data_IF_451444437559
#
_entry.id   IF_451444437559
#
_cell.length_a   1.000
_cell.length_b   1.000
_cell.length_c   1.000
_cell.angle_alpha   90.00
_cell.angle_beta   90.00
_cell.angle_gamma   90.00
#
_symmetry.space_group_name_H-M   'P 1'
#
loop_
_entity.id
_entity.type
_entity.pdbx_description
1 polymer ?
#
# COMPACT_ATOMS: atom_id res chain seq x y z
N UNK A 1 -4.90 13.75 -28.57
CA UNK A 1 -3.42 14.87 -28.62
C UNK A 1 -2.09 13.77 -29.34
N UNK A 2 -1.57 14.58 -30.11
CA UNK A 2 -0.07 13.69 -30.70
C UNK A 2 1.01 13.49 -29.51
N UNK A 3 1.27 12.03 -28.85
CA UNK A 3 2.11 11.74 -28.15
C UNK A 3 3.61 11.71 -28.85
N UNK A 4 4.40 12.55 -28.47
CA UNK A 4 5.77 12.38 -29.25
C UNK A 4 6.86 12.07 -27.95
N UNK A 5 7.33 10.75 -28.59
CA UNK A 5 8.11 9.74 -28.19
C UNK A 5 9.52 10.62 -27.71
N UNK A 6 9.92 10.63 -26.28
CA UNK A 6 10.99 11.58 -25.94
C UNK A 6 12.33 10.85 -26.52
N UNK A 7 13.32 10.77 -26.80
CA UNK A 7 14.87 9.71 -26.81
C UNK A 7 14.86 9.20 -26.05
N UNK A 8 15.06 10.04 -24.78
CA UNK A 8 15.67 9.32 -23.46
C UNK A 8 14.28 9.88 -21.77
N UNK A 9 14.28 9.22 -20.81
CA UNK A 9 13.44 9.23 -19.91
C UNK A 9 14.13 9.40 -18.22
N UNK A 10 14.01 10.47 -18.06
CA UNK A 10 14.65 10.58 -16.28
C UNK A 10 13.64 9.40 -15.19
N UNK A 11 14.54 9.09 -14.77
CA UNK A 11 13.96 8.22 -13.44
C UNK A 11 15.32 8.20 -12.22
N UNK A 12 14.47 8.76 -11.08
CA UNK A 12 15.15 8.31 -9.74
C UNK A 12 16.16 6.93 -9.32
N UNK A 13 16.89 6.75 -9.04
CA UNK A 13 17.54 5.58 -8.77
C UNK A 13 18.19 5.38 -7.78
N UNK A 14 17.97 4.30 -6.49
CA UNK A 14 18.71 3.91 -5.55
C UNK A 14 19.21 3.25 -5.83
N UNK A 15 20.88 3.89 -6.16
CA UNK A 15 21.96 2.90 -5.93
C UNK A 15 23.02 2.05 -4.77
N UNK A 16 22.10 2.52 -3.60
CA UNK A 16 22.57 1.90 -2.49
C UNK A 16 21.61 2.57 -1.30
N UNK A 17 21.31 1.88 0.15
CA UNK A 17 20.62 2.32 1.60
C UNK A 17 21.32 4.11 1.21
N UNK A 18 20.53 5.14 1.47
CA UNK A 18 20.34 5.84 1.51
C UNK A 18 21.15 7.03 0.31
N UNK A 19 21.43 6.77 -0.83
CA UNK A 19 21.88 7.32 -1.93
C UNK A 19 20.94 7.13 -3.35
N UNK A 20 20.57 8.24 -3.82
CA UNK A 20 19.66 8.24 -4.92
C UNK A 20 20.44 9.18 -5.64
N UNK A 21 20.45 9.03 -6.80
CA UNK A 21 20.60 10.23 -8.22
C UNK A 21 19.47 10.22 -9.15
N UNK A 22 19.51 11.19 -9.79
CA UNK A 22 18.62 11.12 -11.21
C UNK A 22 19.35 10.22 -12.82
N UNK A 23 18.88 9.37 -12.99
CA UNK A 23 20.17 8.91 -14.46
C UNK A 23 18.43 9.23 -15.50
N UNK A 24 19.31 8.85 -17.08
CA UNK A 24 19.24 8.71 -18.00
C UNK A 24 18.55 7.79 -18.57
N UNK A 25 17.59 6.69 -19.35
CA UNK A 25 17.38 5.69 -19.97
C UNK A 25 16.59 6.11 -21.26
N UNK A 26 17.30 5.07 -22.14
CA UNK A 26 16.43 5.01 -23.43
C UNK A 26 15.24 4.63 -23.30
N UNK A 27 14.41 5.60 -24.20
CA UNK A 27 12.76 5.03 -24.19
C UNK A 27 12.66 3.63 -24.81
N UNK A 28 11.94 2.74 -24.16
CA UNK A 28 11.74 1.58 -24.70
C UNK A 28 10.99 1.58 -25.94
N UNK A 29 11.25 0.62 -26.83
CA UNK A 29 10.38 0.24 -27.69
C UNK A 29 9.44 -1.15 -27.16
N UNK A 30 8.39 -1.20 -27.69
CA UNK A 30 6.91 -1.88 -27.36
C UNK A 30 6.88 -3.41 -28.32
N UNK A 31 6.68 -4.34 -27.85
CA UNK A 31 6.36 -5.37 -28.87
C UNK A 31 4.62 -5.55 -28.47
N UNK A 32 3.85 -6.62 -28.83
CA UNK A 32 2.39 -6.90 -29.23
C UNK A 32 2.01 -7.25 -28.02
N UNK A 33 2.71 -7.50 -26.44
CA UNK A 33 1.91 -8.20 -25.78
C UNK A 33 2.93 -7.09 -24.42
N UNK A 34 3.61 -6.05 -24.69
CA UNK A 34 3.51 -4.76 -23.28
C UNK A 34 3.22 -3.40 -24.13
N UNK A 35 3.34 -2.87 -22.77
CA UNK A 35 2.66 -1.46 -23.13
C UNK A 35 3.74 0.11 -22.38
N UNK A 36 3.55 0.96 -22.92
CA UNK A 36 4.17 2.08 -21.86
C UNK A 36 2.90 2.88 -21.41
N UNK A 37 3.57 3.45 -20.01
CA UNK A 37 2.63 4.30 -19.26
C UNK A 37 3.32 5.65 -18.68
N UNK A 38 2.65 6.36 -19.33
CA UNK A 38 3.18 8.33 -18.77
C UNK A 38 3.06 8.13 -16.83
N UNK A 39 4.10 8.05 -16.07
CA UNK A 39 3.39 8.12 -14.73
C UNK A 39 3.23 9.52 -14.51
N UNK A 40 1.61 9.43 -13.98
CA UNK A 40 1.19 10.79 -13.66
C UNK A 40 1.76 11.34 -11.97
N UNK A 41 1.68 10.21 -11.00
CA UNK A 41 2.23 10.11 -9.56
C UNK A 41 2.47 8.84 -9.54
N UNK A 42 3.43 8.57 -8.33
CA UNK A 42 4.14 7.53 -7.86
C UNK A 42 3.90 7.80 -5.69
N UNK A 43 3.42 7.22 -5.32
CA UNK A 43 3.27 7.30 -4.08
C UNK A 43 4.34 6.60 -2.90
N UNK A 44 4.88 7.18 -2.17
CA UNK A 44 6.07 6.74 -0.84
C UNK A 44 5.67 5.69 -0.24
N UNK A 45 5.92 4.54 -0.14
CA UNK A 45 6.06 3.39 0.48
C UNK A 45 6.59 4.04 1.83
N UNK A 46 6.08 2.77 3.35
CA UNK A 46 6.64 2.32 4.52
C UNK A 46 7.80 1.52 3.74
N UNK A 47 7.84 0.63 2.90
CA UNK A 47 8.82 -0.31 2.14
C UNK A 47 9.87 0.80 1.71
N UNK A 48 9.72 1.62 0.92
CA UNK A 48 10.70 2.59 0.00
C UNK A 48 11.69 3.26 1.18
N UNK A 49 10.87 3.90 2.44
CA UNK A 49 11.48 4.03 3.81
C UNK A 49 12.45 3.41 4.17
N UNK A 50 12.28 2.15 4.05
CA UNK A 50 12.99 1.02 4.83
C UNK A 50 14.01 0.80 3.83
N UNK A 51 13.42 -0.02 2.80
CA UNK A 51 15.07 -0.11 1.32
C UNK A 51 16.04 1.37 1.91
N UNK A 52 15.67 2.75 1.78
CA UNK A 52 16.75 3.37 1.97
C UNK A 52 17.23 3.96 3.21
N UNK A 53 16.70 3.75 4.46
CA UNK A 53 17.86 2.94 5.57
C UNK A 53 18.45 1.99 5.84
N UNK A 54 18.65 1.40 5.11
CA UNK A 54 19.03 -0.19 4.63
C UNK A 54 18.61 -1.23 5.23
N UNK A 55 17.41 -1.49 6.18
CA UNK A 55 16.91 -2.18 6.99
C UNK A 55 16.35 -3.26 6.34
N UNK A 56 16.07 -3.40 4.24
CA UNK A 56 16.09 -4.04 3.66
C UNK A 56 17.11 -3.72 2.35
N UNK A 57 18.09 -4.64 2.33
CA UNK A 57 19.05 -4.84 1.10
C UNK A 57 18.80 -5.87 -0.26
N UNK A 58 17.96 -7.31 0.18
CA UNK A 58 17.13 -8.37 -0.66
C UNK A 58 15.83 -8.22 -0.36
N UNK A 59 15.44 -8.76 -1.40
CA UNK A 59 14.17 -9.45 -1.22
C UNK A 59 14.06 -10.93 -2.34
N UNK A 60 13.20 -11.98 -1.42
CA UNK A 60 13.87 -13.13 -1.70
C UNK A 60 15.13 -13.61 -2.37
N UNK A 61 16.09 -13.26 -1.38
CA UNK A 61 17.07 -13.46 -2.06
C UNK A 61 18.27 -12.77 -3.41
N UNK A 62 17.42 -12.12 -3.81
CA UNK A 62 17.94 -10.91 -4.62
C UNK A 62 18.28 -9.78 -4.16
N UNK A 63 19.63 -9.32 -4.41
CA UNK A 63 19.56 -7.73 -4.28
C UNK A 63 18.94 -6.88 -4.92
N UNK A 64 18.74 -5.77 -3.89
CA UNK A 64 17.85 -4.72 -4.38
C UNK A 64 18.29 -3.61 -5.48
N UNK A 65 19.84 -3.37 -5.25
CA UNK A 65 20.45 -2.62 -6.02
C UNK A 65 20.99 -2.54 -6.86
N UNK A 66 21.56 -1.65 -7.66
CA UNK A 66 20.87 -0.77 -8.06
C UNK A 66 19.12 -0.80 -8.90
N UNK A 67 18.11 0.37 -8.33
CA UNK A 67 17.00 0.40 -8.94
C UNK A 67 16.63 1.28 -8.80
N UNK A 68 15.26 1.43 -9.69
CA UNK A 68 13.99 2.91 -10.12
C UNK A 68 13.05 2.40 -8.79
N UNK A 69 13.14 2.96 -7.56
CA UNK A 69 11.71 2.87 -7.09
C UNK A 69 10.38 3.02 -7.28
N UNK A 70 9.69 3.18 -6.40
CA UNK A 70 8.24 3.23 -6.20
C UNK A 70 7.27 2.41 -7.14
N UNK A 71 6.06 1.92 -6.31
CA UNK A 71 5.42 0.94 -6.60
C UNK A 71 4.04 1.05 -6.70
N UNK A 72 3.73 2.28 -6.35
CA UNK A 72 2.15 2.75 -6.11
C UNK A 72 2.25 3.51 -6.66
N UNK A 73 1.84 3.30 -8.13
CA UNK A 73 1.67 3.92 -9.51
C UNK A 73 0.33 3.39 -10.36
N UNK A 74 -0.15 5.01 -10.86
CA UNK A 74 -0.68 5.75 -11.45
C UNK A 74 -0.76 6.80 -12.79
N UNK A 75 -0.78 6.37 -13.99
CA UNK A 75 -0.46 7.12 -15.10
C UNK A 75 -1.77 6.89 -16.49
N UNK A 76 -0.99 7.15 -17.57
CA UNK A 76 -1.54 7.37 -18.88
C UNK A 76 -1.05 6.41 -19.88
N UNK A 77 -1.96 5.61 -20.63
CA UNK A 77 -1.61 4.57 -21.60
C UNK A 77 -1.07 5.41 -22.67
N UNK A 78 0.31 5.20 -22.88
CA UNK A 78 0.60 6.04 -24.22
C UNK A 78 0.86 5.51 -25.49
N UNK A 79 1.69 4.15 -24.99
CA UNK A 79 1.42 2.98 -26.08
C UNK A 79 1.30 1.86 -25.56
N UNK A 80 0.53 0.69 -26.31
CA UNK A 80 -0.07 -0.19 -26.46
C UNK A 80 0.09 -1.16 -27.17
N UNK A 81 0.66 -2.70 -27.19
CA UNK A 81 0.52 -3.88 -27.97
C UNK A 81 -1.00 -4.13 -28.21
N UNK A 82 -0.78 -4.86 -29.22
CA UNK A 82 -2.02 -5.28 -29.47
C UNK A 82 -2.93 -5.99 -28.61
N UNK A 83 -2.18 -7.31 -28.06
CA UNK A 83 -2.06 -8.36 -27.20
C UNK A 83 -2.29 -7.99 -25.97
N UNK A 84 -1.25 -6.62 -25.50
CA UNK A 84 -1.46 -6.24 -24.45
C UNK A 84 -2.91 -5.27 -23.78
N UNK A 85 -3.30 -4.74 -24.86
CA UNK A 85 -4.77 -3.88 -24.96
C UNK A 85 -5.70 -4.85 -24.31
N UNK A 86 -5.86 -6.20 -24.88
CA UNK A 86 -6.80 -7.16 -24.36
C UNK A 86 -6.35 -8.07 -22.89
N UNK A 87 -5.13 -8.06 -22.63
CA UNK A 87 -4.49 -9.45 -22.14
C UNK A 87 -3.99 -8.81 -20.39
N UNK A 88 -3.77 -7.51 -20.29
CA UNK A 88 -3.42 -6.61 -19.49
C UNK A 88 -4.59 -5.86 -18.36
N UNK A 89 -5.88 -5.89 -18.68
CA UNK A 89 -6.58 -5.26 -17.87
C UNK A 89 -7.78 -6.14 -17.20
N UNK A 90 -7.89 -6.35 -16.02
CA UNK A 90 -8.30 -6.78 -14.55
C UNK A 90 -9.42 -7.27 -14.57
N UNK A 91 -10.62 -5.88 -15.43
CA UNK A 91 -11.88 -6.89 -15.40
C UNK A 91 -12.07 -6.56 -16.64
N UNK A 92 -11.37 -7.21 -17.86
CA UNK A 92 -11.41 -8.00 -18.89
C UNK A 92 -11.70 -6.49 -20.45
N UNK A 93 -11.79 -5.31 -19.42
CA UNK A 93 -11.82 -4.37 -20.49
C UNK A 93 -10.83 -4.03 -21.57
N UNK A 94 -10.76 -3.48 -22.96
CA UNK A 94 -10.09 -3.16 -23.62
C UNK A 94 -9.20 -2.15 -23.55
N UNK A 95 -7.98 -2.15 -23.32
CA UNK A 95 -7.42 -0.95 -22.94
C UNK A 95 -6.89 -0.07 -24.24
N UNK A 96 -6.58 1.00 -24.00
CA UNK A 96 -6.57 2.00 -25.46
C UNK A 96 -5.12 2.93 -25.22
N UNK A 97 -4.13 3.78 -25.89
CA UNK A 97 -3.80 5.42 -25.55
C UNK A 97 -4.83 5.77 -25.18
N UNK A 98 -4.22 6.83 -23.89
CA UNK A 98 -4.78 7.94 -23.55
C UNK A 98 -5.87 7.39 -21.84
N UNK A 99 -6.01 5.81 -22.22
CA UNK A 99 -6.55 5.43 -20.74
C UNK A 99 -5.69 5.89 -19.42
N UNK A 100 -6.35 6.22 -18.59
CA UNK A 100 -5.25 6.35 -16.86
C UNK A 100 -5.69 4.54 -16.21
N UNK A 101 -4.62 4.14 -15.75
CA UNK A 101 -4.84 3.15 -15.13
C UNK A 101 -3.69 3.23 -14.13
N UNK A 102 -3.89 2.56 -12.74
CA UNK A 102 -3.08 1.74 -11.77
C UNK A 102 -2.94 0.40 -11.97
N UNK A 103 -1.39 0.30 -11.11
CA UNK A 103 -0.35 -0.40 -12.07
C UNK A 103 0.07 -1.59 -10.81
N UNK A 104 -0.85 -3.20 -10.83
CA UNK A 104 -0.17 -3.70 -9.74
C UNK A 104 1.32 -4.19 -9.85
N UNK A 105 1.65 -4.04 -8.20
CA UNK A 105 2.96 -4.37 -7.99
C UNK A 105 4.05 -5.81 -8.64
N UNK A 106 2.88 -6.76 -8.94
CA UNK A 106 3.59 -8.11 -9.35
C UNK A 106 3.35 -8.58 -10.87
N UNK A 107 4.21 -8.38 -11.53
CA UNK A 107 4.34 -10.01 -12.28
C UNK A 107 4.52 -11.12 -11.89
N UNK A 108 3.51 -11.77 -12.07
CA UNK A 108 3.68 -13.44 -11.14
C UNK A 108 3.95 -14.10 -12.39
N UNK A 109 4.07 -15.40 -12.16
CA UNK A 109 4.79 -16.59 -13.18
C UNK A 109 3.22 -17.26 -14.06
N UNK A 110 2.02 -17.10 -13.06
CA UNK A 110 0.75 -17.69 -13.66
C UNK A 110 0.98 -19.25 -13.84
N UNK A 111 2.25 -20.17 -13.68
CA UNK A 111 2.20 -21.33 -13.46
C UNK A 111 2.33 -21.94 -12.83
N UNK A 112 2.93 -21.68 -11.41
CA UNK A 112 3.59 -22.48 -10.30
C UNK A 112 2.02 -23.20 -9.42
N UNK A 113 2.35 -23.48 -8.38
CA UNK A 113 0.94 -24.01 -7.76
C UNK A 113 0.10 -22.95 -7.35
N UNK A 114 0.56 -21.75 -6.42
CA UNK A 114 0.09 -20.56 -5.66
C UNK A 114 -0.85 -19.85 -6.98
N UNK A 115 -0.12 -19.67 -7.98
CA UNK A 115 -0.50 -19.28 -9.37
C UNK A 115 -2.45 -19.28 -9.95
N UNK A 116 -1.98 -21.51 -9.47
CA UNK A 116 -3.28 -21.76 -10.75
C UNK A 116 -4.31 -22.22 -8.93
N UNK A 117 -3.63 -21.79 -7.89
CA UNK A 117 -4.80 -22.42 -6.92
C UNK A 117 -5.34 -21.20 -5.83
N UNK A 118 -4.55 -20.08 -5.77
CA UNK A 118 -4.72 -19.01 -5.08
C UNK A 118 -5.03 -17.65 -5.63
N UNK A 119 -6.39 -16.94 -5.07
CA UNK A 119 -7.09 -16.28 -5.81
C UNK A 119 -6.16 -15.16 -5.90
N UNK A 120 -5.24 -14.64 -4.82
CA UNK A 120 -4.85 -13.15 -4.81
C UNK A 120 -3.12 -13.20 -5.35
N UNK A 121 -2.69 -14.50 -5.93
CA UNK A 121 -1.40 -14.50 -6.25
C UNK A 121 -0.42 -14.16 -5.35
N UNK A 122 -0.36 -13.21 -4.43
CA UNK A 122 0.72 -13.15 -3.26
C UNK A 122 1.97 -13.93 -3.21
N UNK A 123 1.68 -15.60 -3.16
CA UNK A 123 2.57 -16.35 -2.58
C UNK A 123 3.26 -16.64 -4.00
N UNK A 124 3.58 -16.30 -4.90
CA UNK A 124 4.27 -16.62 -6.15
C UNK A 124 5.70 -17.30 -6.13
N UNK A 125 5.95 -18.39 -6.01
CA UNK A 125 7.10 -18.59 -6.18
C UNK A 125 7.98 -18.30 -6.73
N UNK A 126 7.37 -18.18 -8.54
CA UNK A 126 9.10 -17.70 -9.66
C UNK A 126 8.08 -16.22 -9.90
N UNK A 127 7.98 -15.24 -9.32
CA UNK A 127 7.47 -14.07 -9.56
C UNK A 127 8.66 -13.63 -10.31
N UNK A 128 7.96 -12.97 -11.68
CA UNK A 128 8.94 -12.98 -12.51
C UNK A 128 9.72 -11.34 -12.36
N UNK A 129 9.12 -10.62 -11.57
CA UNK A 129 9.00 -8.92 -11.41
C UNK A 129 8.28 -8.59 -10.36
N UNK A 130 8.79 -7.60 -9.50
CA UNK A 130 7.47 -6.31 -8.66
C UNK A 130 8.26 -4.74 -8.97
N UNK A 131 7.50 -4.26 -9.92
CA UNK A 131 7.08 -2.81 -10.20
C UNK A 131 8.12 -1.71 -9.27
N UNK A 132 9.34 -1.13 -8.67
CA UNK A 132 9.74 -0.29 -8.16
C UNK A 132 10.42 -1.16 -6.60
N UNK A 133 10.33 -2.57 -7.06
CA UNK A 133 11.22 -2.94 -5.89
C UNK A 133 12.24 -4.12 -6.09
N UNK A 134 11.81 -5.02 -7.18
CA UNK A 134 13.31 -5.62 -7.89
C UNK A 134 13.86 -4.95 -8.53
N UNK A 135 15.97 -5.51 -8.75
CA UNK A 135 16.31 -4.73 -9.61
C UNK A 135 16.24 -4.73 -10.40
N UNK A 136 17.52 -4.30 -11.34
CA UNK A 136 17.79 -4.57 -12.79
C UNK A 136 17.67 -3.51 -13.72
N UNK A 137 18.67 -2.00 -13.37
CA UNK A 137 18.06 -0.85 -14.27
C UNK A 137 19.40 -1.27 -15.49
N UNK A 138 20.36 -2.28 -15.31
CA UNK A 138 21.22 -2.49 -16.24
C UNK A 138 21.16 -3.14 -17.60
N UNK A 139 19.38 -3.69 -17.92
CA UNK A 139 19.30 -4.45 -19.46
C UNK A 139 17.90 -3.75 -19.59
N UNK A 140 17.47 -3.50 -20.41
CA UNK A 140 16.10 -3.15 -21.30
C UNK A 140 15.27 -4.27 -21.09
N UNK A 141 14.19 -3.65 -20.65
CA UNK A 141 13.98 -2.02 -20.66
C UNK A 141 13.98 -1.36 -19.93
N UNK A 142 14.43 -1.54 -18.97
CA UNK A 142 14.86 -0.78 -17.90
C UNK A 142 13.71 -0.12 -16.94
N UNK A 143 12.73 0.70 -17.30
CA UNK A 143 12.03 1.15 -16.89
C UNK A 143 10.84 0.53 -15.93
N UNK A 144 11.60 0.28 -14.40
CA UNK A 144 10.47 -1.10 -14.40
C UNK A 144 10.36 -0.52 -12.55
N UNK A 145 10.20 1.21 -12.44
CA UNK A 145 9.82 1.71 -11.06
C UNK A 145 8.87 3.28 -11.46
N UNK A 146 7.75 3.28 -10.72
CA UNK A 146 7.24 4.65 -10.83
C UNK A 146 8.20 5.73 -10.38
N UNK A 147 9.18 5.91 -9.81
CA UNK A 147 10.00 6.69 -9.83
C UNK A 147 10.60 7.45 -11.47
N UNK A 148 9.84 7.60 -12.19
CA UNK A 148 9.76 7.66 -13.27
C UNK A 148 9.84 8.24 -14.49
N UNK A 149 9.63 8.98 -15.57
CA UNK A 149 8.58 9.78 -16.14
C UNK A 149 7.78 8.97 -17.08
N UNK A 150 8.19 7.45 -17.36
CA UNK A 150 7.40 6.70 -17.88
C UNK A 150 7.85 5.46 -17.35
N UNK A 151 7.07 4.06 -17.29
CA UNK A 151 7.38 3.02 -17.35
C UNK A 151 6.53 2.44 -17.70
N UNK A 152 7.83 1.29 -18.07
CA UNK A 152 7.45 -0.58 -19.26
C UNK A 152 6.43 -1.15 -18.48
N UNK A 153 5.53 -1.17 -19.02
CA UNK A 153 4.51 -2.71 -18.77
C UNK A 153 4.68 -4.05 -19.08
N UNK A 154 5.26 -5.01 -18.65
CA UNK A 154 5.70 -6.11 -19.16
C UNK A 154 4.08 -7.03 -19.51
N UNK A 155 4.41 -8.03 -20.25
CA UNK A 155 3.51 -9.51 -20.15
C UNK A 155 2.92 -9.76 -18.84
N UNK A 156 1.64 -10.15 -18.80
CA UNK A 156 0.97 -10.57 -17.54
C UNK A 156 0.88 -9.47 -16.72
N UNK A 157 1.58 -8.62 -16.40
CA UNK A 157 1.31 -7.15 -15.62
C UNK A 157 -0.48 -7.01 -15.50
N UNK A 158 -1.07 -6.40 -13.86
CA UNK A 158 -2.15 -6.27 -14.55
C UNK A 158 -2.60 -4.68 -14.10
N UNK A 159 -3.31 -4.48 -14.56
CA UNK A 159 -3.57 -3.04 -14.79
C UNK A 159 -4.91 -2.71 -14.43
N UNK A 160 -5.64 -1.81 -13.84
CA UNK A 160 -7.06 -1.24 -13.31
C UNK A 160 -6.96 -0.04 -13.85
N UNK A 161 -8.50 0.08 -14.67
CA UNK A 161 -8.64 1.38 -15.35
C UNK A 161 -9.42 2.27 -14.28
N UNK A 162 -8.59 3.42 -14.50
CA UNK A 162 -9.18 4.75 -13.37
C UNK A 162 -10.35 5.21 -14.25
N UNK A 163 -11.31 5.62 -13.52
CA UNK A 163 -12.83 6.10 -13.73
C UNK A 163 -12.03 8.10 -14.41
N UNK A 164 -12.36 8.07 -15.23
CA UNK A 164 -12.13 9.90 -15.80
C UNK A 164 -11.82 10.77 -14.93
N UNK A 165 -13.54 10.71 -14.30
CA UNK A 165 -13.56 11.59 -13.04
C UNK A 165 -12.92 11.71 -11.72
N UNK A 166 -12.19 10.23 -11.61
CA UNK A 166 -11.58 10.08 -10.67
C UNK A 166 -10.14 10.50 -10.34
N UNK A 167 -9.93 11.90 -9.44
CA UNK A 167 -8.60 12.56 -9.70
C UNK A 167 -7.47 11.97 -9.38
N UNK A 168 -6.31 12.44 -9.82
CA UNK A 168 -4.79 11.56 -9.53
C UNK A 168 -4.42 11.47 -7.72
N UNK A 169 -4.95 12.41 -7.08
CA UNK A 169 -4.60 12.70 -5.51
C UNK A 169 -5.39 11.63 -5.50
N UNK A 170 -6.32 10.70 -5.52
CA UNK A 170 -7.30 10.17 -4.98
C UNK A 170 -6.77 8.42 -5.13
N UNK A 171 -6.90 8.67 -6.92
CA UNK A 171 -6.62 7.30 -7.77
C UNK A 171 -5.25 6.52 -7.30
N UNK A 172 -3.94 7.74 -6.56
CA UNK A 172 -2.46 7.43 -6.30
C UNK A 172 -3.16 6.07 -5.08
N UNK A 173 -3.86 6.06 -4.28
CA UNK A 173 -4.42 5.46 -3.09
C UNK A 173 -4.82 3.99 -3.74
N UNK A 174 -4.48 3.65 -4.91
CA UNK A 174 -5.30 2.57 -5.23
C UNK A 174 -4.95 1.43 -4.89
N UNK A 175 -3.76 0.80 -4.53
CA UNK A 175 -2.69 0.04 -4.12
C UNK A 175 -2.92 0.07 -2.39
N UNK A 176 -2.86 0.80 -2.10
CA UNK A 176 -2.46 1.06 -0.26
C UNK A 176 -4.12 0.58 -0.07
N UNK A 177 -5.22 0.56 -0.64
CA UNK A 177 -6.43 0.50 -0.50
C UNK A 177 -6.88 -0.95 -0.51
N UNK A 178 -5.99 -1.42 -2.05
CA UNK A 178 -6.42 -2.86 -2.05
C UNK A 178 -5.96 -4.04 -0.79
N UNK A 179 -4.37 -3.31 -0.56
CA UNK A 179 -4.13 -4.20 1.11
C UNK A 179 -5.54 -3.73 2.22
N UNK A 180 -5.74 -2.83 1.99
CA UNK A 180 -7.42 -2.43 3.29
C UNK A 180 -7.89 -2.97 3.01
N UNK A 181 -8.19 -3.77 1.94
CA UNK A 181 -9.36 -4.04 1.24
C UNK A 181 -9.35 -5.59 1.59
N UNK A 182 -8.02 -6.26 1.25
CA UNK A 182 -7.81 -7.41 2.19
C UNK A 182 -7.52 -8.10 3.49
N UNK A 183 -6.99 -6.81 3.67
CA UNK A 183 -7.06 -7.10 5.59
C UNK A 183 -8.63 -7.19 5.80
N UNK A 184 -9.56 -6.13 5.46
CA UNK A 184 -10.56 -5.92 5.89
C UNK A 184 -11.50 -8.32 5.16
N UNK A 185 -11.28 -7.88 4.29
CA UNK A 185 -12.09 -9.34 3.39
C UNK A 185 -11.70 -10.35 4.28
N UNK A 186 -10.28 -10.70 4.47
CA UNK A 186 -9.67 -11.96 5.71
C UNK A 186 -10.70 -11.84 6.62
N UNK A 187 -10.63 -10.55 7.50
CA UNK A 187 -11.25 -10.54 8.68
C UNK A 187 -12.68 -10.54 9.00
N UNK A 188 -13.11 -10.84 7.68
CA UNK A 188 -14.96 -10.86 7.67
C UNK A 188 -15.49 -12.29 7.41
N UNK A 189 -14.08 -13.15 7.22
CA UNK A 189 -14.44 -14.55 6.89
C UNK A 189 -15.40 -14.97 8.04
N UNK A 190 -16.26 -15.56 8.04
CA UNK A 190 -17.64 -15.95 8.85
C UNK A 190 -17.67 -17.32 9.08
N UNK A 191 -17.53 -17.60 10.33
CA UNK A 191 -18.21 -18.81 11.32
C UNK A 191 -19.35 -18.87 11.47
N UNK A 192 -20.39 -19.01 10.73
CA UNK A 192 -21.80 -18.81 10.51
C UNK A 192 -22.35 -19.57 11.67
N UNK A 193 -21.48 -20.60 12.61
CA UNK A 193 -22.45 -20.94 13.82
C UNK A 193 -21.56 -20.19 15.67
N UNK A 194 -20.55 -19.09 15.36
CA UNK A 194 -20.62 -18.22 16.31
C UNK A 194 -20.58 -16.99 15.82
N UNK A 195 -20.60 -15.94 17.05
CA UNK A 195 -20.08 -14.20 16.12
C UNK A 195 -18.46 -14.03 16.19
N UNK A 196 -17.92 -14.80 15.19
CA UNK A 196 -16.45 -15.24 15.31
C UNK A 196 -16.48 -14.20 13.86
N UNK A 197 -15.48 -13.21 13.44
CA UNK A 197 -15.26 -12.28 12.56
C UNK A 197 -15.40 -10.88 12.54
N UNK A 198 -15.38 -10.33 11.98
CA UNK A 198 -15.76 -8.95 11.48
C UNK A 198 -16.65 -8.69 10.66
N UNK A 199 -17.83 -7.61 10.76
CA UNK A 199 -18.79 -7.33 10.38
C UNK A 199 -19.63 -5.97 10.63
N UNK A 200 -20.83 -5.44 10.16
CA UNK A 200 -21.62 -4.62 10.12
C UNK A 200 -21.91 -4.33 11.80
N UNK A 201 -21.81 -3.14 12.41
CA UNK A 201 -21.91 -2.44 14.17
C UNK A 201 -20.87 -2.89 14.92
N UNK A 202 -20.11 -3.62 14.60
CA UNK A 202 -18.59 -4.61 15.19
C UNK A 202 -17.93 -3.39 15.36
N UNK A 203 -16.92 -3.55 16.22
CA UNK A 203 -15.28 -2.39 16.73
C UNK A 203 -14.26 -2.48 15.95
N UNK A 204 -13.86 -1.75 15.86
CA UNK A 204 -12.22 -2.20 15.52
C UNK A 204 -11.49 -1.35 16.06
N UNK A 205 -10.14 -1.49 16.06
CA UNK A 205 -9.09 -0.86 17.12
C UNK A 205 -7.79 -0.53 15.74
N UNK A 206 -7.27 0.68 15.23
CA UNK A 206 -6.23 0.55 14.36
C UNK A 206 -4.82 0.81 15.28
N UNK A 207 -4.02 0.34 15.38
CA UNK A 207 -2.99 0.54 15.94
C UNK A 207 -1.54 1.24 14.81
N UNK A 208 -1.23 2.45 14.71
CA UNK A 208 -0.53 2.74 13.81
C UNK A 208 -1.44 3.33 13.29
N UNK A 209 -0.72 4.84 12.42
CA UNK A 209 -2.21 5.72 12.17
C UNK A 209 -1.45 6.19 10.73
N UNK A 210 -0.23 6.23 10.06
CA UNK A 210 0.10 5.88 8.80
C UNK A 210 -1.05 6.23 7.46
N UNK A 211 -0.63 6.50 6.50
CA UNK A 211 -1.64 6.08 5.35
C UNK A 211 -2.69 5.02 5.37
N UNK A 212 -1.27 3.39 5.40
CA UNK A 212 -2.08 2.56 5.37
C UNK A 212 -3.07 1.97 6.53
N UNK A 213 -2.68 2.49 7.63
CA UNK A 213 -3.63 2.25 8.64
C UNK A 213 -4.94 3.21 8.82
N UNK A 214 -4.87 4.14 8.38
CA UNK A 214 -6.08 5.20 8.20
C UNK A 214 -7.06 4.42 6.67
N UNK A 215 -6.32 4.55 6.11
CA UNK A 215 -7.30 3.56 4.96
C UNK A 215 -7.78 2.42 5.45
N UNK A 216 -7.48 1.46 6.18
CA UNK A 216 -7.73 0.28 6.79
C UNK A 216 -9.36 0.64 7.78
N UNK A 217 -9.12 1.64 8.52
CA UNK A 217 -9.79 2.38 9.41
C UNK A 217 -11.01 2.97 8.36
N UNK A 218 -10.70 3.55 7.17
CA UNK A 218 -11.88 4.23 5.80
C UNK A 218 -12.52 2.50 5.46
N UNK A 219 -11.74 1.66 5.36
CA UNK A 219 -12.41 0.36 4.52
C UNK A 219 -13.39 -0.22 5.34
N UNK A 220 -12.90 -0.33 6.62
CA UNK A 220 -13.66 -0.62 8.04
C UNK A 220 -14.72 0.12 8.01
N UNK A 221 -15.16 1.53 7.61
CA UNK A 221 -16.11 2.48 7.93
C UNK A 221 -16.95 1.99 6.75
N UNK A 222 -16.47 2.37 5.81
CA UNK A 222 -17.26 1.52 4.24
C UNK A 222 -17.83 -0.08 4.45
N UNK A 223 -17.18 -1.07 5.49
CA UNK A 223 -18.00 -1.77 5.42
C UNK A 223 -18.69 -2.14 6.72
N UNK A 224 -19.24 -0.78 7.60
CA UNK A 224 -20.07 -0.69 8.27
C UNK A 224 -19.63 -0.81 9.80
N UNK A 225 -18.49 -0.39 10.09
CA UNK A 225 -17.63 -0.17 11.54
C UNK A 225 -18.83 0.21 12.25
N UNK A 226 -18.75 -0.21 13.53
CA UNK A 226 -19.76 0.40 14.54
C UNK A 226 -18.96 1.52 15.12
N UNK A 227 -18.08 1.53 16.07
CA UNK A 227 -16.97 2.04 16.75
C UNK A 227 -15.52 2.00 15.87
N UNK A 228 -15.17 2.95 16.12
CA UNK A 228 -13.98 3.21 14.96
C UNK A 228 -12.95 3.63 16.22
N UNK A 229 -11.68 2.99 16.33
CA UNK A 229 -10.66 3.28 17.82
C UNK A 229 -8.95 3.68 17.10
N UNK A 230 -8.70 4.53 16.45
CA UNK A 230 -7.14 5.66 16.29
C UNK A 230 -6.39 5.26 17.52
N UNK A 231 -4.72 4.50 17.05
CA UNK A 231 -3.98 4.56 18.34
C UNK A 231 -2.63 5.01 17.33
N UNK A 232 -1.91 6.24 17.97
CA UNK A 232 -0.41 6.58 16.84
C UNK A 232 -0.04 7.31 18.16
N UNK A 233 1.62 7.46 17.70
CA UNK A 233 2.51 8.21 18.69
C UNK A 233 2.27 9.60 18.34
N UNK A 234 1.85 9.67 16.65
CA UNK A 234 2.20 11.27 16.42
C UNK A 234 1.08 12.02 16.44
N UNK A 235 0.81 12.98 17.28
CA UNK A 235 -0.67 13.72 17.11
C UNK A 235 -1.06 14.01 15.92
N UNK A 236 -0.35 14.80 15.00
CA UNK A 236 -0.72 14.58 13.51
C UNK A 236 -0.82 13.74 12.75
N UNK A 237 -0.72 12.61 12.65
CA UNK A 237 -1.57 11.37 12.33
C UNK A 237 -2.66 11.20 13.10
N UNK A 238 -2.82 11.39 14.19
CA UNK A 238 -4.04 11.40 15.10
C UNK A 238 -5.22 12.39 14.65
N UNK A 239 -4.78 13.56 14.17
CA UNK A 239 -5.72 14.47 13.87
C UNK A 239 -6.38 14.10 12.52
N UNK A 240 -5.66 13.09 11.68
CA UNK A 240 -6.12 12.92 10.23
C UNK A 240 -6.48 12.01 10.44
N UNK A 241 -6.84 11.12 11.39
CA UNK A 241 -7.38 9.74 10.90
C UNK A 241 -8.59 10.13 11.92
N UNK A 242 -8.62 11.12 12.93
CA UNK A 242 -9.87 11.67 13.51
C UNK A 242 -10.88 12.62 12.34
N UNK A 243 -10.40 13.14 11.59
CA UNK A 243 -11.06 13.73 10.62
C UNK A 243 -11.37 12.81 9.17
N UNK A 244 -10.79 11.64 8.88
CA UNK A 244 -11.58 10.77 8.18
C UNK A 244 -12.15 9.63 8.31
N UNK A 245 -11.92 9.18 9.82
CA UNK A 245 -12.53 7.88 10.19
C UNK A 245 -13.18 7.88 11.34
N UNK A 246 -11.80 8.11 12.65
CA UNK A 246 -11.88 7.60 13.33
C UNK A 246 -12.60 8.30 14.44
N UNK A 247 -13.78 7.64 14.86
CA UNK A 247 -14.39 8.41 16.06
C UNK A 247 -13.56 9.00 17.38
N UNK A 248 -12.74 7.75 17.90
CA UNK A 248 -11.99 8.12 19.00
C UNK A 248 -10.90 7.89 18.41
N UNK A 249 -9.67 9.07 18.77
CA UNK A 249 -8.02 8.71 19.25
C UNK A 249 -7.87 8.53 20.32
N UNK A 250 -6.38 7.90 20.97
CA UNK A 250 -5.71 7.42 21.45
C UNK A 250 -4.30 8.12 21.75
N UNK A 251 -3.50 9.22 21.81
CA UNK A 251 -2.36 8.79 21.41
C UNK A 251 -1.61 8.35 22.79
N UNK A 252 -0.53 7.61 21.82
CA UNK A 252 0.20 6.41 22.19
C UNK A 252 1.60 6.37 23.13
N UNK A 253 2.06 7.97 22.77
CA UNK A 253 3.56 8.41 23.79
C UNK A 253 2.69 8.68 24.97
N UNK A 254 1.45 9.15 24.95
CA UNK A 254 1.23 9.60 26.70
C UNK A 254 0.60 8.74 27.30
N UNK A 255 0.41 7.47 26.71
CA UNK A 255 -0.46 6.32 27.71
C UNK A 255 0.51 4.94 27.40
N UNK A 256 1.06 4.80 28.78
CA UNK A 256 1.09 2.68 28.43
C UNK A 256 0.85 1.94 28.04
N UNK A 257 1.20 1.31 27.34
CA UNK A 257 0.69 0.05 26.81
C UNK A 257 -0.73 -0.47 27.76
N UNK A 258 -0.29 -1.28 28.71
CA UNK A 258 -1.33 -1.70 29.73
C UNK A 258 -2.40 -0.58 29.52
N UNK A 259 -2.16 1.15 30.00
CA UNK A 259 -3.06 1.14 30.33
C UNK A 259 -4.10 1.77 28.80
N UNK A 260 -3.74 1.75 27.44
CA UNK A 260 -4.07 1.49 26.78
C UNK A 260 -4.92 1.18 26.56
N UNK A 261 -4.57 -0.50 26.59
CA UNK A 261 -5.52 -1.65 26.28
C UNK A 261 -6.96 -1.45 27.58
N UNK A 262 -6.57 -0.95 28.82
CA UNK A 262 -7.69 -1.11 29.34
C UNK A 262 -8.74 -0.17 29.27
N UNK A 263 -7.74 1.14 28.56
CA UNK A 263 -8.76 2.02 27.89
C UNK A 263 -9.66 1.80 26.58
N UNK A 264 -9.56 1.12 25.92
CA UNK A 264 -9.87 0.58 24.52
C UNK A 264 -10.49 -0.35 25.03
N UNK A 265 -10.67 -1.54 25.73
CA UNK A 265 -11.38 -2.53 26.36
C UNK A 265 -12.32 -1.48 27.46
N UNK A 266 -12.26 -1.14 28.18
CA UNK A 266 -13.33 0.15 28.37
C UNK A 266 -14.46 1.08 27.61
N UNK A 267 -13.83 1.29 26.44
CA UNK A 267 -14.80 1.96 25.35
C UNK A 267 -15.65 0.66 24.55
N UNK A 268 -15.27 -0.66 24.87
CA UNK A 268 -16.00 -1.66 23.66
C UNK A 268 -16.38 -2.50 24.84
N UNK A 269 -16.91 -1.88 25.64
CA UNK A 269 -17.83 -2.48 27.07
C UNK A 269 -17.11 -3.68 27.99
N UNK A 270 -16.15 -3.31 28.19
CA UNK A 270 -14.80 -3.78 28.79
C UNK A 270 -14.01 -5.78 28.28
N UNK A 271 -14.79 -5.41 27.13
CA UNK A 271 -14.35 -6.58 26.13
C UNK A 271 -13.20 -6.98 25.62
N UNK A 272 -12.88 -5.73 24.49
CA UNK A 272 -11.76 -5.40 23.57
C UNK A 272 -12.59 -4.90 22.36
N UNK A 273 -12.26 -4.67 21.53
CA UNK A 273 -12.57 -4.30 19.57
C UNK A 273 -12.38 -5.84 19.40
N UNK A 274 -13.49 -6.05 18.41
CA UNK A 274 -13.67 -7.16 17.44
C UNK A 274 -12.54 -7.76 16.58
N UNK A 275 -12.31 -6.25 15.93
CA UNK A 275 -11.37 -6.66 15.25
C UNK A 275 -9.83 -5.64 15.79
N UNK A 276 -8.56 -6.11 15.56
CA UNK A 276 -8.01 -4.81 15.55
C UNK A 276 -6.55 -5.27 14.17
N UNK A 277 -6.22 -4.02 13.81
CA UNK A 277 -4.87 -3.92 12.79
C UNK A 277 -4.19 -3.36 13.37
N UNK A 278 -2.85 -4.48 13.06
CA UNK A 278 -1.29 -4.18 13.34
C UNK A 278 -0.80 -3.13 12.00
N UNK A 279 -0.86 -2.00 11.99
CA UNK A 279 -0.25 -1.19 10.70
C UNK A 279 1.05 -0.18 11.68
N UNK A 280 1.55 -0.36 12.55
CA UNK A 280 2.63 0.46 13.26
C UNK A 280 3.86 -0.26 12.85
N UNK A 281 3.95 -1.21 13.19
CA UNK A 281 5.42 -2.60 12.14
C UNK A 281 6.06 -2.45 13.47
N UNK A 282 5.48 -2.48 14.70
CA UNK A 282 6.54 -2.59 15.87
C UNK A 282 5.96 -4.09 16.89
N UNK A 283 7.32 -5.01 16.65
CA UNK A 283 6.43 -6.44 17.26
C UNK A 283 5.83 -6.38 18.93
N UNK A 284 6.20 -5.14 19.29
CA UNK A 284 5.70 -5.07 21.00
C UNK A 284 4.19 -4.24 20.57
N UNK A 285 4.22 -3.78 19.39
CA UNK A 285 2.31 -3.02 19.22
C UNK A 285 1.59 -4.81 18.41
N UNK A 286 2.43 -5.47 17.97
CA UNK A 286 1.08 -6.90 17.74
C UNK A 286 1.21 -7.54 18.77
N UNK A 287 1.96 -7.81 20.08
CA UNK A 287 1.12 -8.15 21.23
C UNK A 287 0.44 -7.31 22.14
N UNK A 288 0.24 -5.97 22.01
CA UNK A 288 -0.71 -5.11 22.49
C UNK A 288 -1.89 -5.42 21.70
N UNK A 289 -1.83 -5.84 20.22
CA UNK A 289 -3.01 -6.00 19.80
C UNK A 289 -3.83 -7.32 20.02
N UNK A 290 -3.11 -8.45 20.27
CA UNK A 290 -3.15 -9.89 20.82
C UNK A 290 -4.07 -9.74 22.03
N UNK A 291 -3.12 -8.90 23.03
CA UNK A 291 -3.64 -8.27 24.50
C UNK A 291 -5.42 -7.80 24.03
N UNK A 292 -5.19 -6.50 23.54
CA UNK A 292 -6.23 -5.57 23.50
C UNK A 292 -7.97 -6.46 22.58
N UNK A 293 -7.72 -7.51 21.69
CA UNK A 293 -8.93 -7.93 21.06
C UNK A 293 -9.81 -8.41 22.01
N UNK A 294 -11.16 -8.43 21.56
CA UNK A 294 -11.92 -9.81 22.33
C UNK A 294 -11.83 -10.96 22.25
N UNK A 295 -12.30 -12.08 23.06
CA UNK A 295 -12.29 -13.34 23.18
C UNK A 295 -13.17 -13.81 21.45
N UNK A 296 -12.79 -14.60 20.57
CA UNK A 296 -13.39 -14.73 19.32
C UNK A 296 -12.90 -14.00 18.64
N UNK A 297 -12.06 -12.90 18.97
CA UNK A 297 -12.04 -11.87 17.67
C UNK A 297 -10.81 -11.92 16.70
N UNK A 298 -10.59 -10.77 16.13
CA UNK A 298 -9.46 -11.27 14.77
C UNK A 298 -8.45 -10.07 15.04
N UNK A 299 -7.25 -10.30 14.93
CA UNK A 299 -5.92 -9.53 14.69
C UNK A 299 -5.58 -9.58 13.11
N UNK A 300 -5.29 -8.27 12.42
CA UNK A 300 -4.75 -8.77 10.76
C UNK A 300 -3.65 -7.46 11.77
N UNK A 301 -2.46 -8.69 10.76
CA UNK A 301 -0.87 -8.25 11.12
C UNK A 301 -0.29 -7.52 9.51
N UNK A 302 -0.09 -6.46 9.64
CA UNK A 302 0.70 -5.93 8.41
C UNK A 302 1.58 -4.97 8.61
N UNK A 303 2.04 -4.59 9.62
CA UNK A 303 2.95 -3.45 9.79
C UNK A 303 4.38 -3.66 9.56
N UNK A 304 4.93 -5.17 10.11
CA UNK A 304 5.82 -5.98 10.26
C UNK A 304 6.00 -6.77 8.36
N UNK A 305 6.64 -5.74 7.39
CA UNK A 305 7.38 -6.17 6.68
C UNK A 305 8.47 -6.77 6.40
N UNK A 306 9.45 -6.05 6.70
CA UNK A 306 10.98 -6.57 6.83
C UNK A 306 11.37 -6.99 8.49
N UNK A 307 12.06 -8.19 7.65
CA UNK A 307 12.74 -8.99 9.06
C UNK A 307 13.96 -8.23 9.52
N UNK A 308 14.34 -7.40 10.23
CA UNK A 308 15.08 -6.97 10.85
C UNK A 308 15.89 -7.32 11.99
N UNK A 309 15.24 -9.02 12.74
CA UNK A 309 15.67 -9.52 13.54
C UNK A 309 15.24 -9.15 14.95
N UNK A 310 14.22 -7.99 14.94
CA UNK A 310 13.38 -8.25 16.28
C UNK A 310 12.57 -9.30 16.43
N UNK A 311 12.28 -9.82 17.87
CA UNK A 311 11.66 -10.84 18.02
C UNK A 311 10.91 -10.42 19.46
N UNK A 312 9.39 -11.19 20.22
CA UNK A 312 8.61 -10.85 20.89
C UNK A 312 8.08 -12.10 21.36
N UNK A 313 8.18 -12.01 22.71
CA UNK A 313 7.65 -13.26 23.69
C UNK A 313 5.74 -13.38 23.72
N UNK A 314 5.63 -14.65 22.85
CA UNK A 314 4.35 -14.73 22.83
C UNK A 314 4.14 -16.13 24.14
N UNK A 315 3.42 -15.36 24.85
CA UNK A 315 2.26 -16.64 25.03
C UNK A 315 1.54 -17.49 24.88
N UNK A 316 1.60 -18.11 23.87
CA UNK A 316 0.22 -18.87 23.08
C UNK A 316 -0.60 -19.39 23.55
N UNK A 317 -1.04 -19.81 25.07
CA UNK A 317 -2.02 -19.54 25.62
C UNK A 317 -2.99 -18.74 26.61
N UNK A 318 -2.12 -17.97 26.46
CA UNK A 318 -2.55 -16.65 27.34
C UNK A 318 -2.96 -15.65 26.13
N UNK A 319 -2.13 -15.50 24.56
CA UNK A 319 -2.91 -13.89 24.08
C UNK A 319 -3.63 -15.13 22.84
N UNK A 320 -3.07 -15.78 22.53
CA UNK A 320 -4.23 -17.02 21.81
C UNK A 320 -5.25 -18.16 21.89
N UNK A 321 -4.71 -19.17 22.53
CA UNK A 321 -5.44 -20.37 23.08
C UNK A 321 -6.87 -19.73 23.82
N UNK A 322 -6.59 -19.44 24.91
CA UNK A 322 -7.46 -18.99 25.98
C UNK A 322 -8.39 -17.97 25.28
N UNK A 323 -8.12 -17.51 24.76
CA UNK A 323 -9.43 -16.32 23.45
C UNK A 323 -9.94 -16.78 22.21
N UNK A 324 -9.45 -18.09 22.18
CA UNK A 324 -10.24 -18.32 20.42
C UNK A 324 -10.08 -17.49 19.94
N UNK A 325 -9.21 -16.60 19.55
CA UNK A 325 -8.70 -15.34 18.46
C UNK A 325 -8.01 -16.13 17.06
N UNK A 326 -8.90 -15.19 16.06
CA UNK A 326 -8.57 -15.30 14.75
C UNK A 326 -6.80 -14.34 14.42
N UNK A 327 -5.92 -14.65 13.60
CA UNK A 327 -4.36 -14.00 13.63
C UNK A 327 -4.29 -14.34 12.24
N UNK A 328 -4.15 -13.29 10.89
CA UNK A 328 -4.38 -12.66 10.01
C UNK A 328 -2.69 -11.92 9.51
N UNK A 329 -1.92 -12.82 8.79
CA UNK A 329 -1.23 -12.10 8.53
C UNK A 329 -1.21 -11.34 6.86
N UNK A 330 -1.15 -10.50 6.93
CA UNK A 330 -0.98 -9.65 5.21
C UNK A 330 0.66 -9.11 4.89
N UNK A 331 0.69 -9.66 3.72
CA UNK A 331 2.16 -9.20 3.45
C UNK A 331 2.12 -8.60 2.62
N UNK A 332 0.43 -8.27 1.16
CA UNK A 332 0.85 -7.52 0.10
C UNK A 332 -0.59 -7.98 -0.17
N UNK A 333 -1.33 -7.05 -1.01
CA UNK A 333 -2.45 -7.68 -1.79
C UNK A 333 -2.87 -7.85 -3.26
N UNK A 334 -1.40 -8.52 -3.89
CA UNK A 334 -1.27 -9.40 -5.32
C UNK A 334 -1.63 -8.64 -5.93
N UNK A 335 -1.73 -9.12 -7.17
CA UNK A 335 -2.74 -8.62 -8.92
C UNK A 335 -3.87 -8.74 -8.65
N UNK A 336 -5.01 -9.19 -7.58
CA UNK A 336 -6.34 -9.36 -7.55
C UNK A 336 -6.99 -8.26 -6.33
N UNK A 337 -6.84 -7.26 -7.07
CA UNK A 337 -7.62 -6.15 -6.04
C UNK A 337 -8.76 -5.91 -5.84
N UNK A 338 -10.01 -7.15 -6.43
CA UNK A 338 -11.43 -7.06 -6.37
C UNK A 338 -12.23 -5.69 -6.60
N UNK A 339 -13.17 -5.28 -5.65
CA UNK A 339 -13.80 -4.20 -6.55
C UNK A 339 -13.25 -2.79 -6.12
N UNK A 340 -11.85 -2.56 -5.93
CA UNK A 340 -10.90 -1.49 -5.13
C UNK A 340 -11.70 -0.14 -5.75
N UNK A 341 -11.22 -0.29 -7.01
CA UNK A 341 -11.57 1.08 -8.10
C UNK A 341 -12.69 1.55 -7.65
N UNK A 342 -13.90 0.98 -7.83
CA UNK A 342 -15.57 1.04 -7.37
C UNK A 342 -15.55 1.33 -6.37
N UNK A 343 -14.91 0.74 -5.32
CA UNK A 343 -15.47 1.64 -3.80
C UNK A 343 -14.63 2.67 -3.87
N UNK A 344 -13.86 3.42 -4.70
CA UNK A 344 -13.04 4.16 -4.03
C UNK A 344 -13.65 5.20 -5.00
N UNK A 345 -14.21 5.25 -6.07
CA UNK A 345 -14.79 5.74 -7.48
C UNK A 345 -16.22 6.31 -6.06
N UNK A 346 -17.01 4.88 -5.59
CA UNK A 346 -18.16 5.47 -4.70
C UNK A 346 -18.13 6.54 -3.94
N UNK A 347 -16.90 6.16 -3.36
CA UNK A 347 -16.90 6.84 -1.63
C UNK A 347 -15.49 7.98 -1.72
N UNK A 348 -15.03 8.22 -2.48
CA UNK A 348 -14.10 9.58 -2.55
C UNK A 348 -14.59 10.71 -2.20
N UNK A 349 -15.97 11.37 -2.75
CA UNK A 349 -16.33 12.39 -1.85
C UNK A 349 -17.25 11.89 -0.48
N UNK A 350 -17.23 11.19 -0.17
CA UNK A 350 -16.89 11.25 1.37
C UNK A 350 -15.71 10.92 2.59
N UNK A 351 -15.42 10.53 1.77
CA UNK A 351 -13.63 10.00 2.13
C UNK A 351 -12.40 11.19 1.64
N UNK A 352 -12.13 12.24 1.76
CA UNK A 352 -11.21 13.17 1.21
C UNK A 352 -9.76 12.72 0.94
N UNK A 353 -9.41 11.81 0.52
CA UNK A 353 -7.76 10.79 0.38
C UNK A 353 -7.34 11.96 0.19
N UNK A 354 -7.23 13.08 -0.65
CA UNK A 354 -5.77 14.11 -0.69
C UNK A 354 -5.47 14.30 0.50
N UNK A 355 -6.44 14.32 1.72
CA UNK A 355 -5.91 15.04 3.02
C UNK A 355 -4.92 13.75 3.21
N UNK A 356 -4.47 12.80 2.77
CA UNK A 356 -3.10 12.02 3.56
C UNK A 356 -2.18 12.44 2.85
N UNK A 357 -2.01 13.21 1.43
CA UNK A 357 -0.89 13.65 1.43
C UNK A 357 -0.76 14.59 1.92
N UNK A 358 0.71 14.92 2.11
CA UNK A 358 1.20 15.89 2.84
C UNK A 358 2.56 16.47 2.26
N UNK A 359 3.24 16.12 1.01
CA UNK A 359 3.92 16.36 -0.20
C UNK A 359 3.89 16.01 -1.01
N UNK A 360 4.16 16.63 -2.32
CA UNK A 360 4.17 16.28 -4.03
C UNK A 360 5.65 17.36 -4.08
N UNK A 361 6.73 15.73 -4.28
CA UNK A 361 7.47 15.75 -4.78
C UNK A 361 8.35 16.03 -6.45
N UNK A 362 9.06 16.72 -7.12
CA UNK A 362 8.99 16.11 -8.17
C UNK A 362 10.93 14.70 -8.46
N UNK A 363 11.04 14.30 -9.43
CA UNK A 363 12.02 13.52 -9.57
C UNK A 363 13.44 14.08 -8.81
N UNK A 364 13.72 15.46 -9.46
CA UNK A 364 14.87 16.00 -8.70
C UNK A 364 14.44 16.59 -6.93
N UNK A 365 13.42 16.27 -6.37
CA UNK A 365 13.45 16.64 -5.08
C UNK A 365 13.08 15.55 -4.20
N UNK A 366 12.75 14.28 -4.77
CA UNK A 366 12.60 13.09 -4.17
C UNK A 366 14.32 12.44 -3.47
N UNK A 367 15.58 12.99 -4.57
CA UNK A 367 16.23 12.45 -4.72
C UNK A 367 17.06 12.87 -3.08
N UNK A 368 17.14 14.18 -3.02
CA UNK A 368 17.85 15.11 -1.88
C UNK A 368 17.06 15.13 -0.61
N UNK A 369 15.17 14.79 -0.78
CA UNK A 369 14.82 14.36 0.34
C UNK A 369 13.64 13.44 1.09
N UNK A 370 14.04 12.21 0.81
CA UNK A 370 14.08 11.00 1.25
C UNK A 370 13.70 10.91 2.74
N UNK A 371 14.90 11.77 3.56
CA UNK A 371 15.09 11.67 4.86
C UNK A 371 13.25 12.53 5.01
N UNK A 372 12.58 13.00 4.53
CA UNK A 372 11.15 13.48 5.29
C UNK A 372 10.46 12.41 5.30
N UNK A 373 10.31 11.47 4.55
CA UNK A 373 9.52 10.34 4.57
C UNK A 373 10.11 9.63 5.80
N UNK A 374 10.84 9.80 6.38
CA UNK A 374 11.24 9.04 7.72
C UNK A 374 10.70 9.53 8.70
N UNK A 375 10.58 10.86 8.90
CA UNK A 375 10.12 11.53 10.39
C UNK A 375 8.28 11.29 10.27
N UNK A 376 7.84 10.55 11.25
CA UNK A 376 6.28 10.46 11.00
C UNK A 376 5.91 11.52 11.55
N UNK A 377 6.60 12.59 12.36
CA UNK A 377 6.18 14.27 12.65
C UNK A 377 5.99 14.78 11.27
N UNK A 378 6.53 14.97 10.45
CA UNK A 378 6.92 15.58 9.26
C UNK A 378 5.95 15.33 8.40
N UNK A 379 5.93 13.87 7.98
CA UNK A 379 5.42 13.21 6.87
C UNK A 379 4.15 12.42 7.25
N UNK A 380 3.00 12.54 6.37
CA UNK A 380 1.98 12.00 6.26
C UNK A 380 2.15 10.69 5.07
N UNK A 381 2.34 11.45 4.05
CA UNK A 381 2.44 10.66 2.47
C UNK A 381 2.85 11.52 1.75
N UNK A 382 4.05 10.83 0.91
CA UNK A 382 4.80 11.52 0.19
C UNK A 382 4.20 11.32 -1.46
N UNK A 383 4.28 11.93 -2.28
CA UNK A 383 3.74 11.39 -3.48
C UNK A 383 4.95 11.91 -4.76
N UNK A 384 5.22 11.25 -5.64
CA UNK A 384 6.11 11.82 -6.25
C UNK A 384 5.66 12.18 -7.71
N UNK A 385 6.17 13.12 -8.22
CA UNK A 385 5.38 13.43 -9.55
C UNK A 385 6.48 13.69 -10.82
N UNK A 386 6.74 13.08 -11.74
CA UNK A 386 8.14 12.97 -12.29
C UNK A 386 8.31 14.15 -13.43
N UNK A 387 7.00 14.15 -14.00
CA UNK A 387 7.08 15.64 -15.09
C UNK A 387 7.33 16.97 -14.43
N UNK A 388 8.27 17.73 -15.27
CA UNK A 388 8.74 18.79 -14.62
C UNK A 388 7.92 19.79 -14.34
N UNK A 389 6.44 20.09 -15.55
CA UNK A 389 5.98 20.90 -15.59
C UNK A 389 4.38 20.94 -14.59
N UNK A 390 4.76 20.27 -13.40
CA UNK A 390 3.55 20.15 -11.98
C UNK A 390 4.04 21.43 -11.27
N UNK A 391 3.37 22.59 -11.50
CA UNK A 391 3.35 23.32 -10.36
C UNK A 391 3.11 22.94 -8.90
N UNK A 392 3.46 22.52 -8.20
CA UNK A 392 3.27 22.39 -6.59
C UNK A 392 2.14 23.36 -5.79
N UNK A 393 1.31 23.42 -5.52
CA UNK A 393 0.93 24.39 -5.12
C UNK A 393 0.73 24.44 -3.60
N UNK A 394 2.26 24.12 -3.08
CA UNK A 394 2.19 23.52 -1.75
C UNK A 394 2.90 24.69 -1.01
N UNK A 395 2.21 25.51 0.04
CA UNK A 395 2.95 26.53 0.72
C UNK A 395 3.60 26.06 1.43
N UNK A 396 5.03 25.86 1.76
CA UNK A 396 5.27 25.12 3.42
C UNK A 396 5.04 25.57 4.52
#
# INVERSE_FOLDING_TARGET
MNFTKPKEVRAAVMLKPGVMEIRKFPYPAIDKDSAIVKIEMSGVCGTDKHIFKGDATEVRGRSLFPFIDGHENIGTIVEIGENAARDLEADHRILKVGDRVAIAVEVNCGKCWYCKNQYDNITCENQIMAYGVYPNIDTPPYLRGGFSEYMFIFPGSVLFKIPEDMTTDVAVFAEEMAVAYHALARATQPFPAVKEGFGPGDSIAVLGNGPLGILHGIMAGIQGAGMRIATDLADRRLKVAKQLYADITINASEIPAGERIKKVKKLTGGIGPDLVIEAAGDPEVFIEALEMVRKGGTVVEVGNWVDIGETVQLNVMRHISSKNIHIHGLYHCGTNWGPVIKVMEKHSHQYPFEKLISHKLSLDEIVNNMNIVVDPNKCMKVEVIPHKNFKTNYKS
#
